data_IF_351747500529
#
_entry.id   IF_351747500529
#
_cell.length_a   1.000
_cell.length_b   1.000
_cell.length_c   1.000
_cell.angle_alpha   90.00
_cell.angle_beta   90.00
_cell.angle_gamma   90.00
#
_symmetry.space_group_name_H-M   'P 1'
#
loop_
_entity.id
_entity.type
_entity.pdbx_description
1 polymer ?
#
# COMPACT_ATOMS: atom_id res chain seq x y z
N UNK A 1 8.41 -7.67 28.41
CA UNK A 1 7.87 -6.72 28.13
C UNK A 1 7.90 -5.91 26.95
N UNK A 2 7.53 -5.86 25.55
CA UNK A 2 7.91 -5.16 24.66
C UNK A 2 6.68 -4.43 24.51
N UNK A 3 6.75 -3.16 24.85
CA UNK A 3 5.57 -1.78 24.42
C UNK A 3 5.98 -1.35 23.31
N UNK A 4 7.19 -1.71 23.11
CA UNK A 4 8.38 -0.99 21.58
C UNK A 4 8.22 -1.17 20.41
N UNK A 5 6.97 -0.99 19.63
CA UNK A 5 7.15 -0.38 18.52
C UNK A 5 5.24 -0.53 17.38
N UNK A 6 4.90 0.43 18.42
CA UNK A 6 3.43 0.44 18.13
C UNK A 6 3.33 1.56 16.54
N UNK A 7 3.25 0.99 15.44
CA UNK A 7 2.99 2.30 14.43
C UNK A 7 2.13 3.14 14.75
N UNK A 8 2.53 4.50 14.06
CA UNK A 8 2.25 5.76 14.28
C UNK A 8 2.26 6.33 12.82
N UNK A 9 1.75 7.64 13.24
CA UNK A 9 2.25 8.72 12.02
C UNK A 9 3.31 9.09 11.40
N UNK A 10 4.84 9.10 12.60
CA UNK A 10 5.35 9.20 12.11
C UNK A 10 6.52 8.44 11.92
N UNK A 11 6.68 7.55 12.19
CA UNK A 11 6.99 6.08 11.55
C UNK A 11 6.63 5.75 10.27
N UNK A 12 5.15 6.36 9.88
CA UNK A 12 4.66 5.62 8.24
C UNK A 12 5.22 6.84 7.49
N UNK A 13 5.54 8.23 7.97
CA UNK A 13 5.84 9.19 7.47
C UNK A 13 7.33 9.04 7.02
N UNK A 14 8.37 8.25 7.89
CA UNK A 14 9.52 8.13 7.75
C UNK A 14 9.65 6.91 6.65
N UNK A 15 8.70 5.90 7.01
CA UNK A 15 8.78 4.99 6.22
C UNK A 15 8.61 5.15 4.77
N UNK A 16 7.45 6.44 4.24
CA UNK A 16 7.14 6.75 3.04
C UNK A 16 8.53 7.53 2.32
N UNK A 17 9.24 8.56 3.55
CA UNK A 17 10.49 9.01 3.14
C UNK A 17 11.35 8.40 2.64
N UNK A 18 11.78 7.74 2.90
CA UNK A 18 12.95 6.02 2.75
C UNK A 18 12.65 5.55 1.68
N UNK A 19 11.22 5.15 0.98
CA UNK A 19 10.80 4.81 -0.40
C UNK A 19 10.66 5.58 -0.81
N UNK A 20 10.90 6.85 -1.17
CA UNK A 20 10.87 8.17 -2.31
C UNK A 20 12.49 8.49 -2.45
N UNK A 21 13.07 8.12 -1.47
CA UNK A 21 14.67 8.45 -1.48
C UNK A 21 15.52 7.84 -1.71
N UNK A 22 15.22 6.52 -2.14
CA UNK A 22 16.07 5.14 -2.99
C UNK A 22 15.21 4.47 -4.27
N UNK A 23 16.58 4.36 -4.57
CA UNK A 23 15.89 3.57 -6.72
C UNK A 23 15.40 2.44 -5.82
N UNK A 24 15.83 1.46 -4.73
CA UNK A 24 15.30 -0.02 -4.85
C UNK A 24 14.16 -0.05 -3.73
N UNK A 25 13.41 -1.17 -3.82
CA UNK A 25 12.11 -1.33 -2.90
C UNK A 25 12.46 -1.74 -1.69
N UNK A 26 12.19 -0.97 -0.24
CA UNK A 26 12.31 -0.57 0.85
C UNK A 26 12.16 -2.04 1.93
N UNK A 27 12.88 -3.16 2.57
CA UNK A 27 12.44 -3.89 3.23
C UNK A 27 11.96 -3.19 4.59
N UNK A 28 10.58 -3.69 4.50
CA UNK A 28 9.47 -3.36 5.96
C UNK A 28 9.05 -4.68 6.54
N UNK A 29 8.46 -3.98 7.69
CA UNK A 29 7.79 -5.24 8.72
C UNK A 29 6.82 -5.98 7.80
N UNK A 30 6.81 -7.31 7.99
CA UNK A 30 5.48 -7.73 6.76
C UNK A 30 4.25 -7.97 7.17
N UNK A 31 4.02 -7.17 8.36
CA UNK A 31 2.78 -6.95 9.12
C UNK A 31 2.52 -5.80 9.11
N UNK A 32 2.86 -4.80 8.31
CA UNK A 32 2.90 -3.38 7.93
C UNK A 32 1.38 -2.88 8.31
N UNK A 33 0.49 -3.31 6.95
CA UNK A 33 -0.70 -3.06 6.43
C UNK A 33 -1.88 -3.58 7.74
N UNK A 34 -1.50 -4.61 8.16
CA UNK A 34 -2.14 -5.22 9.55
C UNK A 34 -2.29 -4.02 10.19
N UNK A 35 -0.97 -3.78 10.55
CA UNK A 35 -0.71 -3.28 11.94
C UNK A 35 -1.67 -1.63 11.71
N UNK A 36 -1.13 -1.30 10.68
CA UNK A 36 -2.04 0.48 9.95
C UNK A 36 -3.49 -0.13 9.94
N UNK A 37 -4.25 -0.88 9.44
CA UNK A 37 -5.50 -1.41 10.00
C UNK A 37 -5.62 -1.34 11.58
N UNK A 38 -5.36 -1.88 12.33
CA UNK A 38 -5.08 -1.69 13.46
C UNK A 38 -5.25 -0.65 14.46
N UNK A 39 -4.31 0.63 13.87
CA UNK A 39 -4.24 1.82 13.85
C UNK A 39 -5.40 2.40 13.79
N UNK A 40 -5.82 2.86 12.48
CA UNK A 40 -6.92 3.06 11.77
C UNK A 40 -8.47 2.35 12.79
N UNK A 41 -8.48 1.35 12.94
CA UNK A 41 -9.32 0.73 13.79
C UNK A 41 -9.79 1.40 15.80
N UNK A 42 -8.46 1.22 16.29
CA UNK A 42 -8.45 2.29 17.23
C UNK A 42 -8.67 3.65 17.26
N UNK A 43 -8.51 4.25 16.15
CA UNK A 43 -8.60 5.31 15.72
C UNK A 43 -10.23 5.32 15.82
N UNK A 44 -10.81 5.21 15.32
CA UNK A 44 -12.40 4.69 14.89
C UNK A 44 -13.02 4.59 16.36
N UNK A 45 -12.32 4.00 17.39
CA UNK A 45 -13.47 3.27 18.30
C UNK A 45 -14.36 4.53 18.63
N UNK A 46 -15.30 3.83 18.96
CA UNK A 46 -16.74 4.43 19.17
C UNK A 46 -16.81 5.32 20.31
N UNK A 47 -17.31 6.79 20.53
CA UNK A 47 -17.69 7.69 21.81
C UNK A 47 -16.21 8.55 22.44
N UNK A 48 -16.08 8.74 20.75
CA UNK A 48 -15.65 10.66 20.91
C UNK A 48 -16.29 11.21 20.27
N UNK A 49 -16.50 12.32 21.08
CA UNK A 49 -17.26 13.59 21.05
C UNK A 49 -16.49 14.65 20.36
N UNK A 50 -17.26 15.70 19.79
CA UNK A 50 -16.57 16.84 19.24
C UNK A 50 -15.31 17.33 19.02
N UNK A 51 -14.20 17.73 19.86
CA UNK A 51 -12.75 18.37 19.70
C UNK A 51 -12.26 16.97 19.14
N UNK A 52 -12.26 15.98 19.49
CA UNK A 52 -11.41 14.99 19.69
C UNK A 52 -11.49 13.58 18.72
N UNK A 53 -13.25 13.93 18.32
CA UNK A 53 -13.49 13.41 16.60
C UNK A 53 -13.25 13.47 15.83
N UNK A 54 -13.00 15.24 15.72
CA UNK A 54 -12.29 15.83 14.83
C UNK A 54 -10.76 15.59 14.24
N UNK A 55 -10.02 15.57 16.11
CA UNK A 55 -9.05 14.87 15.30
C UNK A 55 -8.44 13.36 14.87
N UNK A 56 -9.35 12.92 15.54
CA UNK A 56 -9.23 11.52 15.39
C UNK A 56 -9.45 11.44 14.02
N UNK A 57 -10.48 11.97 13.62
CA UNK A 57 -10.48 12.10 11.79
C UNK A 57 -9.33 12.30 10.93
N UNK A 58 -8.82 13.32 11.35
CA UNK A 58 -8.01 13.84 10.62
C UNK A 58 -6.20 13.13 10.70
N UNK A 59 -6.31 12.65 12.15
CA UNK A 59 -5.12 11.96 12.22
C UNK A 59 -5.25 10.01 11.06
N UNK A 60 -6.51 9.65 11.07
CA UNK A 60 -7.05 8.63 9.82
C UNK A 60 -6.88 9.31 8.51
N UNK A 61 -7.01 10.19 7.93
CA UNK A 61 -7.02 10.95 6.90
C UNK A 61 -5.49 10.96 6.16
N UNK A 62 -4.36 11.72 7.47
CA UNK A 62 -2.97 11.87 7.10
C UNK A 62 -2.57 10.32 7.39
N UNK A 63 -2.95 8.96 8.04
CA UNK A 63 -2.72 7.95 8.12
C UNK A 63 -3.03 7.24 6.73
N UNK A 64 -3.98 7.43 6.57
CA UNK A 64 -4.59 6.64 4.84
C UNK A 64 -4.31 7.58 3.60
N UNK A 65 -3.75 8.92 3.83
CA UNK A 65 -3.37 9.36 2.82
C UNK A 65 -1.36 8.84 2.74
N UNK A 66 -0.95 8.47 3.62
CA UNK A 66 0.66 8.49 3.82
C UNK A 66 1.11 7.36 3.19
N UNK A 67 0.16 6.22 3.96
CA UNK A 67 -0.25 4.81 3.31
C UNK A 67 -0.28 4.55 1.77
N UNK A 68 -1.23 5.35 1.36
CA UNK A 68 -1.52 5.44 0.14
C UNK A 68 -0.24 5.66 -1.14
N UNK A 69 0.35 7.00 -0.82
CA UNK A 69 1.64 7.07 -1.27
C UNK A 69 2.48 6.00 -0.58
N UNK A 70 3.05 4.76 0.53
CA UNK A 70 3.63 4.65 0.40
C UNK A 70 3.51 3.34 -0.59
N UNK A 71 2.38 2.60 -0.74
CA UNK A 71 2.41 1.89 -1.26
C UNK A 71 2.42 1.69 -2.80
N UNK A 72 2.24 2.85 -3.54
CA UNK A 72 2.26 3.59 -4.62
C UNK A 72 3.74 3.51 -5.25
N UNK A 73 4.22 3.89 -4.75
CA UNK A 73 5.98 4.13 -4.69
C UNK A 73 6.25 2.54 -4.61
N UNK A 74 6.02 2.01 -3.69
CA UNK A 74 6.28 0.66 -3.77
C UNK A 74 5.81 -0.14 -4.94
N UNK A 75 4.61 -0.04 -5.31
CA UNK A 75 4.23 -0.79 -6.70
C UNK A 75 4.18 -0.65 -7.79
N UNK A 76 5.21 0.97 -8.19
CA UNK A 76 5.56 1.67 -9.18
C UNK A 76 7.16 1.22 -9.16
N UNK A 77 8.22 1.46 -8.48
CA UNK A 77 9.27 0.59 -7.84
C UNK A 77 9.43 -0.92 -8.67
N UNK A 78 8.14 -1.76 -7.81
CA UNK A 78 8.41 -3.27 -8.40
C UNK A 78 8.20 -3.44 -9.91
N UNK A 79 7.90 -2.37 -10.56
CA UNK A 79 7.55 -2.36 -12.07
C UNK A 79 8.97 -1.97 -13.01
N UNK A 80 9.84 -1.73 -12.09
CA UNK A 80 11.36 -0.99 -12.83
C UNK A 80 11.88 -2.39 -13.03
N UNK A 81 12.96 -2.13 -14.40
CA UNK A 81 14.02 -3.17 -14.53
C UNK A 81 14.63 -3.55 -13.22
N UNK A 82 14.91 -4.44 -12.65
CA UNK A 82 16.16 -5.26 -11.77
C UNK A 82 15.39 -5.10 -10.23
N UNK A 83 13.73 -4.49 -10.38
CA UNK A 83 13.25 -4.56 -8.96
C UNK A 83 13.32 -5.62 -8.06
N UNK A 84 13.94 -5.45 -6.87
CA UNK A 84 14.36 -6.82 -5.94
C UNK A 84 12.86 -7.28 -5.63
N UNK A 85 11.89 -8.22 -6.19
CA UNK A 85 10.70 -8.14 -5.77
C UNK A 85 10.34 -9.56 -4.22
N UNK A 86 11.40 -9.81 -3.89
CA UNK A 86 11.43 -10.32 -3.07
C UNK A 86 11.14 -9.89 -1.58
N UNK A 87 10.90 -8.63 -1.77
CA UNK A 87 10.69 -7.75 -0.60
C UNK A 87 9.45 -7.03 -0.21
N UNK A 88 8.57 -7.81 -1.36
CA UNK A 88 7.20 -7.29 -1.36
C UNK A 88 6.27 -8.06 -0.27
N UNK A 89 5.25 -7.27 -0.02
CA UNK A 89 4.53 -7.67 1.18
C UNK A 89 3.31 -8.84 0.14
N UNK A 90 2.02 -9.46 0.61
CA UNK A 90 2.09 -10.60 0.23
C UNK A 90 0.58 -9.98 -0.85
N UNK A 91 0.19 -8.52 -0.22
CA UNK A 91 -0.62 -7.66 -0.68
C UNK A 91 -0.81 -6.87 -1.59
N UNK A 92 1.00 -6.48 -1.85
CA UNK A 92 1.54 -5.89 -2.72
C UNK A 92 1.59 -7.00 -4.45
N UNK A 93 2.57 -8.07 -3.52
CA UNK A 93 1.86 -9.13 -4.73
C UNK A 93 0.77 -9.97 -5.53
N UNK A 94 0.03 -9.73 -4.75
CA UNK A 94 -1.33 -9.88 -5.14
C UNK A 94 -2.17 -8.67 -5.86
N UNK A 95 -1.64 -7.82 -5.70
CA UNK A 95 -1.80 -6.16 -6.56
C UNK A 95 -1.13 -6.44 -7.79
N UNK A 96 -0.46 -6.74 -8.18
CA UNK A 96 0.53 -6.83 -8.78
C UNK A 96 0.63 -8.37 -10.08
N UNK A 97 0.07 -9.34 -9.27
CA UNK A 97 -0.38 -10.53 -10.34
C UNK A 97 -1.78 -10.19 -10.34
N UNK A 98 -2.52 -9.27 -9.92
CA UNK A 98 -4.20 -9.11 -10.73
C UNK A 98 -3.85 -7.60 -11.94
N UNK A 99 -2.65 -7.36 -11.75
CA UNK A 99 -2.32 -6.21 -13.04
C UNK A 99 -1.80 -7.15 -14.14
N UNK A 100 -1.21 -8.34 -13.63
CA UNK A 100 -0.27 -8.59 -14.85
C UNK A 100 -1.29 -9.48 -15.68
N UNK A 101 -2.68 -10.64 -14.66
CA UNK A 101 -4.02 -11.15 -15.19
C UNK A 101 -4.48 -10.38 -15.87
N UNK A 102 -4.78 -9.04 -15.77
CA UNK A 102 -5.41 -7.84 -15.94
C UNK A 102 -4.81 -7.77 -17.97
N UNK A 103 -3.83 -7.19 -17.85
CA UNK A 103 -2.91 -6.80 -18.98
C UNK A 103 -2.86 -8.00 -19.82
N UNK A 104 -2.82 -9.37 -19.95
CA UNK A 104 -2.78 -10.59 -20.77
C UNK A 104 -4.32 -10.38 -20.98
N UNK A 105 -5.18 -10.36 -19.88
CA UNK A 105 -6.77 -11.01 -20.61
C UNK A 105 -6.62 -9.68 -21.64
N UNK A 106 -6.42 -8.16 -21.12
CA UNK A 106 -6.67 -7.23 -22.61
C UNK A 106 -5.87 -7.87 -23.67
N UNK A 107 -4.61 -7.99 -23.93
CA UNK A 107 -4.00 -8.53 -25.25
C UNK A 107 -4.98 -9.49 -25.84
N UNK A 108 -5.39 -10.65 -24.92
CA UNK A 108 -6.02 -11.44 -25.40
C UNK A 108 -7.19 -11.00 -25.98
N UNK A 109 -7.80 -10.23 -25.55
CA UNK A 109 -9.28 -9.33 -25.98
C UNK A 109 -8.93 -8.68 -27.45
N UNK A 110 -7.38 -7.79 -27.12
CA UNK A 110 -7.12 -7.17 -28.15
C UNK A 110 -7.03 -7.56 -29.89
N UNK A 111 -6.11 -8.79 -29.09
CA UNK A 111 -5.70 -9.86 -30.36
C UNK A 111 -6.92 -10.58 -31.35
N UNK A 112 -8.05 -10.58 -30.39
CA UNK A 112 -9.03 -11.34 -31.24
C UNK A 112 -9.87 -10.22 -32.25
N UNK A 113 -10.03 -9.05 -31.72
CA UNK A 113 -10.66 -8.04 -32.50
C UNK A 113 -9.56 -8.17 -33.88
N UNK A 114 -8.40 -7.71 -33.41
CA UNK A 114 -7.44 -7.71 -34.55
C UNK A 114 -7.29 -8.66 -35.85
N UNK A 115 -7.71 -9.92 -35.35
CA UNK A 115 -8.13 -10.99 -36.32
C UNK A 115 -9.59 -11.30 -36.65
N UNK A 116 -10.01 -10.34 -36.08
CA UNK A 116 -11.94 -10.76 -36.77
C UNK A 116 -12.15 -12.22 -36.04
N UNK A 117 -11.83 -12.13 -35.19
CA UNK A 117 -12.75 -13.57 -34.33
C UNK A 117 -13.55 -12.80 -33.33
N UNK A 118 -14.56 -13.10 -33.30
CA UNK A 118 -15.93 -12.73 -31.94
C UNK A 118 -15.47 -13.29 -30.78
N UNK A 119 -14.92 -12.62 -29.54
CA UNK A 119 -14.19 -12.89 -28.59
C UNK A 119 -16.21 -13.12 -27.75
#
# INVERSE_FOLDING_TARGET
>A
MAEQNKININYLHTLALQESETDTIQKIDSNLYNSISDLIKNLKSEGYDGVKEKINQAMIKMISDTTSVLLKLRLEKATLENSNQSVLLDEEKYILDSKKEMLERKEVILSGILNGKPH
#
